data_IF_596512177689
#
_entry.id   IF_596512177689
#
_cell.length_a   1.000
_cell.length_b   1.000
_cell.length_c   1.000
_cell.angle_alpha   90.00
_cell.angle_beta   90.00
_cell.angle_gamma   90.00
#
_symmetry.space_group_name_H-M   'P 1'
#
loop_
_entity.id
_entity.type
_entity.pdbx_description
1 polymer ?
#
# COMPACT_ATOMS: atom_id res chain seq x y z
N UNK A 1 -1.61 -24.99 -72.60
CA UNK A 1 -1.75 -24.10 -71.56
C UNK A 1 -1.55 -22.72 -72.19
N UNK A 2 -2.21 -21.59 -72.46
CA UNK A 2 -1.80 -20.92 -73.17
C UNK A 2 -0.82 -19.38 -72.44
N UNK A 3 -0.46 -18.53 -72.57
CA UNK A 3 0.10 -17.50 -72.09
C UNK A 3 -0.90 -16.11 -71.21
N UNK A 4 -2.20 -16.58 -70.79
CA UNK A 4 -3.07 -15.91 -70.64
C UNK A 4 -3.07 -16.16 -69.17
N UNK A 5 -3.20 -17.72 -69.36
CA UNK A 5 -3.27 -17.97 -68.00
C UNK A 5 -2.04 -18.13 -66.72
N UNK A 6 -1.28 -18.43 -67.82
CA UNK A 6 0.47 -18.01 -66.40
C UNK A 6 0.25 -16.35 -66.09
N UNK A 7 0.12 -15.62 -66.81
CA UNK A 7 0.01 -14.50 -66.61
C UNK A 7 -1.10 -13.96 -65.58
N UNK A 8 -1.98 -14.34 -65.32
CA UNK A 8 -3.42 -14.26 -64.43
C UNK A 8 -2.76 -14.99 -62.87
N UNK A 9 -2.35 -15.93 -62.97
CA UNK A 9 -2.21 -16.66 -61.48
C UNK A 9 -0.82 -15.78 -60.99
N UNK A 10 0.08 -15.53 -61.83
CA UNK A 10 1.41 -14.40 -61.25
C UNK A 10 0.46 -13.26 -60.84
N UNK A 11 -0.38 -12.67 -61.42
CA UNK A 11 -1.18 -11.28 -61.12
C UNK A 11 -1.48 -11.61 -59.65
N UNK A 12 -3.03 -12.95 -59.82
CA UNK A 12 -3.23 -13.45 -58.76
C UNK A 12 -2.30 -13.58 -57.07
N UNK A 13 -1.07 -14.11 -57.48
CA UNK A 13 -0.32 -14.49 -56.60
C UNK A 13 0.42 -13.31 -55.56
N UNK A 14 0.73 -12.10 -56.84
CA UNK A 14 1.69 -10.96 -56.66
C UNK A 14 0.32 -10.05 -55.38
N UNK A 15 -0.82 -10.26 -56.13
CA UNK A 15 -1.55 -9.66 -55.46
C UNK A 15 -2.10 -10.16 -53.81
N UNK A 16 -2.42 -11.35 -53.58
CA UNK A 16 -2.33 -12.05 -52.28
C UNK A 16 -0.86 -11.73 -51.49
N UNK A 17 0.47 -11.89 -51.91
CA UNK A 17 1.26 -11.59 -51.09
C UNK A 17 1.50 -10.22 -50.62
N UNK A 18 0.77 -9.11 -51.46
CA UNK A 18 0.52 -7.84 -51.58
C UNK A 18 -0.20 -7.63 -50.33
N UNK A 19 -1.12 -8.19 -50.44
CA UNK A 19 -2.46 -8.25 -49.35
C UNK A 19 -1.85 -8.45 -47.59
N UNK A 20 -0.87 -9.83 -48.07
CA UNK A 20 -0.54 -10.61 -46.57
C UNK A 20 0.94 -9.62 -46.00
N UNK A 21 1.12 -8.65 -47.02
CA UNK A 21 2.11 -7.91 -46.27
C UNK A 21 1.67 -6.32 -45.78
N UNK A 22 0.44 -6.36 -46.47
CA UNK A 22 -0.12 -4.76 -45.81
C UNK A 22 -0.82 -5.43 -44.31
N UNK A 23 -1.40 -6.35 -44.44
CA UNK A 23 -1.89 -6.71 -43.11
C UNK A 23 -1.18 -7.08 -41.97
N UNK A 24 0.36 -7.65 -42.45
CA UNK A 24 1.42 -7.78 -41.55
C UNK A 24 1.92 -6.44 -40.90
N UNK A 25 1.96 -5.56 -42.01
CA UNK A 25 2.77 -4.02 -41.18
C UNK A 25 1.49 -3.39 -40.79
N UNK A 26 -0.17 -3.03 -40.84
CA UNK A 26 -0.86 -2.52 -40.12
C UNK A 26 -0.89 -3.17 -38.75
N UNK A 27 -0.52 -4.75 -38.48
CA UNK A 27 -0.50 -5.64 -37.05
C UNK A 27 0.89 -4.83 -36.49
N UNK A 28 1.60 -4.67 -36.85
CA UNK A 28 3.00 -3.51 -36.43
C UNK A 28 2.89 -2.36 -36.39
N UNK A 29 1.82 -1.62 -36.92
CA UNK A 29 1.98 0.21 -36.45
C UNK A 29 1.05 0.23 -35.57
N UNK A 30 -0.18 -1.12 -35.36
CA UNK A 30 -1.15 -0.54 -34.22
C UNK A 30 -0.76 -0.49 -32.44
N UNK A 31 0.91 -1.22 -33.02
CA UNK A 31 1.12 -1.25 -31.13
C UNK A 31 2.25 0.04 -30.64
N UNK A 32 1.69 1.19 -31.72
CA UNK A 32 2.57 2.26 -30.68
C UNK A 32 1.57 3.58 -30.34
N UNK A 33 0.61 3.04 -29.35
CA UNK A 33 0.09 3.47 -28.03
C UNK A 33 0.66 3.77 -27.00
N UNK A 34 0.78 5.14 -27.14
CA UNK A 34 1.24 5.50 -25.49
C UNK A 34 0.92 5.14 -24.49
N UNK A 35 2.46 4.69 -23.89
CA UNK A 35 2.32 4.11 -22.64
C UNK A 35 1.98 5.28 -21.68
N UNK A 36 0.67 5.44 -21.57
CA UNK A 36 0.19 6.42 -20.17
C UNK A 36 0.47 5.01 -18.95
N UNK A 37 1.08 5.13 -18.01
CA UNK A 37 1.51 4.29 -17.24
C UNK A 37 0.44 3.45 -16.63
N UNK A 38 0.29 2.12 -16.99
CA UNK A 38 -0.46 0.83 -16.67
C UNK A 38 1.15 0.56 -15.96
N UNK A 39 1.36 0.83 -14.32
CA UNK A 39 1.78 0.09 -13.66
C UNK A 39 1.31 -1.33 -12.99
N UNK A 40 1.80 -1.93 -13.54
CA UNK A 40 2.39 -3.57 -12.93
C UNK A 40 0.48 -3.87 -12.04
N UNK A 41 -0.47 -4.11 -12.34
CA UNK A 41 -1.90 -4.94 -11.74
C UNK A 41 -1.52 -6.41 -11.97
N UNK A 42 -1.00 -6.79 -13.25
CA UNK A 42 -0.59 -8.02 -13.65
C UNK A 42 -0.02 -9.03 -12.63
N UNK A 43 0.47 -8.97 -11.63
CA UNK A 43 0.95 -9.88 -10.61
C UNK A 43 -0.01 -10.62 -9.16
N UNK A 44 -1.12 -10.00 -9.20
CA UNK A 44 -2.33 -10.45 -8.57
C UNK A 44 -3.04 -10.64 -9.18
N UNK A 45 -3.76 -12.02 -8.86
CA UNK A 45 -5.60 -12.43 -9.77
C UNK A 45 -6.26 -11.86 -8.02
N UNK A 46 -7.04 -10.54 -8.32
CA UNK A 46 -7.58 -10.02 -7.17
C UNK A 46 -8.89 -11.01 -7.35
N UNK A 47 -9.81 -11.55 -6.15
CA UNK A 47 -10.81 -11.48 -6.37
C UNK A 47 -12.04 -10.90 -6.41
N UNK A 48 -13.18 -11.22 -7.35
CA UNK A 48 -14.04 -10.57 -7.68
C UNK A 48 -14.64 -10.57 -6.01
N UNK A 49 -15.52 -8.81 -6.00
CA UNK A 49 -16.37 -9.08 -5.17
C UNK A 49 -15.24 -9.62 -3.58
N UNK A 50 -14.27 -8.99 -3.50
CA UNK A 50 -12.96 -9.67 -2.21
C UNK A 50 -13.74 -8.91 -1.04
N UNK A 51 -13.87 -9.52 0.13
CA UNK A 51 -13.87 -8.82 1.29
C UNK A 51 -12.52 -8.57 1.99
N UNK A 52 -12.01 -7.33 2.34
CA UNK A 52 -10.92 -6.87 2.60
C UNK A 52 -11.10 -6.56 4.49
N UNK A 53 -10.37 -7.02 5.52
CA UNK A 53 -10.33 -6.21 6.26
C UNK A 53 -9.38 -5.58 6.76
N UNK A 54 -9.42 -4.39 7.09
CA UNK A 54 -8.45 -3.07 7.68
C UNK A 54 -8.28 -2.12 9.00
N UNK A 55 -7.42 -1.79 9.08
CA UNK A 55 -7.32 -1.26 10.47
C UNK A 55 -7.74 -0.03 10.15
N UNK A 56 -9.04 -0.02 11.01
CA UNK A 56 -9.76 0.96 11.04
C UNK A 56 -9.56 2.51 12.05
N UNK A 57 -10.84 3.06 12.49
CA UNK A 57 -12.02 2.90 11.92
C UNK A 57 -12.39 3.73 9.87
N UNK A 58 -13.57 3.40 9.63
CA UNK A 58 -14.06 4.13 8.26
C UNK A 58 -13.22 5.31 8.78
N UNK A 59 -12.97 6.18 7.24
CA UNK A 59 -12.44 7.14 6.71
C UNK A 59 -10.73 7.71 7.54
N UNK A 60 -10.08 6.62 7.34
CA UNK A 60 -8.90 6.21 7.70
C UNK A 60 -8.13 6.56 6.83
N UNK A 61 -6.50 6.64 6.54
CA UNK A 61 -5.93 6.15 5.24
C UNK A 61 -5.64 4.84 5.25
N UNK A 62 -5.85 3.98 5.87
CA UNK A 62 -6.18 2.45 5.82
C UNK A 62 -6.95 2.23 4.95
N UNK A 63 -8.06 2.65 5.31
CA UNK A 63 -9.39 2.66 3.95
C UNK A 63 -9.10 3.01 3.03
N UNK A 64 -8.72 4.42 2.92
CA UNK A 64 -8.06 4.76 1.25
C UNK A 64 -7.44 4.19 0.59
N UNK A 65 -6.10 3.50 1.36
CA UNK A 65 -5.40 2.18 0.68
C UNK A 65 -6.01 1.36 0.35
N UNK A 66 -6.63 0.49 0.74
CA UNK A 66 -7.79 -0.66 0.61
C UNK A 66 -8.38 -0.11 -0.76
N UNK A 67 -9.19 1.00 -0.83
CA UNK A 67 -9.98 1.40 -1.40
C UNK A 67 -9.08 1.62 -3.02
N UNK A 68 -7.88 2.17 -2.55
CA UNK A 68 -6.81 2.59 -3.99
C UNK A 68 -6.64 1.25 -4.53
N UNK A 69 -5.94 0.24 -3.59
CA UNK A 69 -5.65 -1.06 -4.01
C UNK A 69 -6.91 -2.46 -5.10
N UNK A 70 -8.00 -1.94 -4.35
CA UNK A 70 -9.08 -2.80 -4.97
C UNK A 70 -10.49 -2.30 -5.60
N UNK A 71 -10.14 -1.15 -5.42
CA UNK A 71 -11.07 -0.24 -6.48
C UNK A 71 -12.44 -0.63 -5.68
N UNK A 72 -13.81 -0.38 -6.61
CA UNK A 72 -15.32 -0.67 -6.35
C UNK A 72 -15.72 -1.88 -5.93
N UNK A 73 -15.18 -3.01 -6.36
CA UNK A 73 -15.31 -4.30 -6.36
C UNK A 73 -15.26 -4.80 -5.03
N UNK A 74 -14.79 -4.30 -3.88
CA UNK A 74 -14.59 -5.27 -2.89
C UNK A 74 -15.22 -3.85 -1.36
N UNK A 75 -15.55 -5.64 -0.86
CA UNK A 75 -16.31 -5.26 0.34
C UNK A 75 -15.51 -4.70 1.69
N UNK A 76 -15.29 -3.83 2.52
CA UNK A 76 -14.44 -3.32 3.44
C UNK A 76 -15.05 -3.14 4.89
N UNK A 77 -13.85 -4.35 5.52
CA UNK A 77 -14.31 -4.52 7.23
C UNK A 77 -13.42 -4.08 7.97
N UNK A 78 -13.81 -2.60 9.24
CA UNK A 78 -12.69 -1.93 9.70
C UNK A 78 -12.60 -3.38 10.86
N UNK A 79 -11.42 -3.31 11.60
CA UNK A 79 -11.24 -3.91 12.38
C UNK A 79 -10.47 -2.54 13.52
N UNK A 80 -10.46 -3.19 14.71
CA UNK A 80 -9.87 -2.02 16.01
C UNK A 80 -8.57 -2.38 15.71
N UNK A 81 -7.38 -3.13 15.59
CA UNK A 81 -5.87 -3.53 15.62
C UNK A 81 -5.97 -4.66 14.52
N UNK A 82 -4.78 -4.10 13.77
CA UNK A 82 -4.01 -4.83 13.27
C UNK A 82 -4.37 -6.07 13.35
N UNK A 83 -3.90 -6.94 14.64
CA UNK A 83 -4.01 -8.25 14.65
C UNK A 83 -5.27 -8.91 14.18
N UNK A 84 -6.33 -8.21 14.96
CA UNK A 84 -7.78 -8.55 14.57
C UNK A 84 -8.14 -8.42 12.65
N UNK A 85 -7.60 -7.46 12.09
CA UNK A 85 -7.39 -7.64 10.72
C UNK A 85 -7.04 -8.63 9.80
N UNK A 86 -5.86 -9.05 10.35
CA UNK A 86 -4.96 -10.23 10.15
C UNK A 86 -5.42 -11.26 10.15
N UNK A 87 -6.04 -11.68 11.53
CA UNK A 87 -6.83 -13.18 12.12
C UNK A 87 -8.68 -12.85 11.41
N UNK A 88 -8.52 -12.39 10.72
CA UNK A 88 -9.62 -12.40 9.96
C UNK A 88 -9.26 -13.42 8.49
N UNK A 89 -7.88 -12.70 8.25
CA UNK A 89 -7.66 -13.46 6.70
C UNK A 89 -7.06 -15.30 7.22
N UNK A 90 -6.38 -15.26 8.44
CA UNK A 90 -6.24 -17.02 8.68
C UNK A 90 -7.06 -17.12 8.93
N UNK A 91 -8.43 -16.96 9.29
CA UNK A 91 -9.33 -17.44 9.83
C UNK A 91 -10.49 -17.89 8.26
N UNK A 92 -10.40 -17.04 7.88
CA UNK A 92 -11.21 -17.27 6.20
C UNK A 92 -11.98 -16.70 5.76
N UNK A 93 -12.12 -15.43 7.61
CA UNK A 93 -13.17 -14.07 7.10
C UNK A 93 -13.12 -13.05 6.40
N UNK A 94 -11.84 -12.74 5.59
CA UNK A 94 -11.96 -12.07 4.43
C UNK A 94 -10.23 -12.58 3.58
N UNK A 95 -10.61 -12.48 2.42
CA UNK A 95 -9.88 -12.39 1.72
C UNK A 95 -8.26 -11.62 1.43
N UNK A 96 -8.47 -11.14 2.23
CA UNK A 96 -7.15 -10.09 2.24
C UNK A 96 -7.00 -9.13 3.58
N UNK A 97 -6.35 -8.30 3.79
CA UNK A 97 -6.01 -7.60 4.72
C UNK A 97 -5.33 -6.55 4.72
N UNK A 98 -5.43 -4.93 4.96
CA UNK A 98 -4.88 -3.90 4.67
C UNK A 98 -4.08 -3.45 6.25
N UNK A 99 -3.17 -3.26 5.97
CA UNK A 99 -2.41 -2.72 7.45
C UNK A 99 -1.07 -1.67 6.95
N UNK A 100 -1.18 -1.01 8.21
CA UNK A 100 -0.37 0.31 8.04
C UNK A 100 1.50 -0.39 8.58
N UNK A 101 2.05 -0.22 7.53
CA UNK A 101 3.52 -0.92 7.69
C UNK A 101 4.65 0.35 8.33
N UNK A 102 4.77 1.68 7.37
CA UNK A 102 5.67 2.18 7.64
C UNK A 102 5.08 3.66 7.12
N UNK A 103 5.79 5.05 8.31
CA UNK A 103 4.81 6.31 8.05
C UNK A 103 6.65 6.97 7.76
N UNK A 104 6.76 7.79 6.53
CA UNK A 104 8.12 8.73 6.83
C UNK A 104 8.63 9.53 7.94
N UNK A 105 7.58 10.07 8.44
CA UNK A 105 7.90 10.16 9.86
C UNK A 105 7.94 9.92 11.49
N UNK A 106 7.01 9.38 10.95
CA UNK A 106 6.62 8.22 12.30
C UNK A 106 7.70 7.13 12.41
N UNK A 107 8.09 6.35 11.01
CA UNK A 107 9.51 4.72 11.13
C UNK A 107 7.79 4.17 11.09
N UNK A 108 8.29 2.69 11.39
CA UNK A 108 7.62 1.18 11.65
C UNK A 108 6.29 1.44 12.13
N UNK A 109 5.27 0.57 12.11
CA UNK A 109 4.36 0.54 12.87
C UNK A 109 4.64 -0.34 13.43
N UNK A 110 5.03 -0.83 14.47
CA UNK A 110 5.69 -2.41 15.62
C UNK A 110 4.49 -2.93 15.40
N UNK A 111 3.14 -2.89 15.54
CA UNK A 111 2.63 -4.09 15.98
C UNK A 111 2.31 -4.71 14.00
N UNK A 112 2.62 -4.45 13.13
CA UNK A 112 2.30 -4.76 12.14
C UNK A 112 3.76 -6.19 11.86
N UNK A 113 4.93 -5.93 12.89
CA UNK A 113 5.75 -6.81 12.47
C UNK A 113 5.46 -8.03 13.32
N UNK A 114 5.24 -7.74 14.98
CA UNK A 114 4.42 -8.24 14.89
C UNK A 114 3.46 -9.44 14.67
N UNK A 115 2.38 -9.20 13.90
CA UNK A 115 1.26 -9.53 13.33
C UNK A 115 1.65 -10.83 12.28
N UNK A 116 2.63 -10.21 11.22
CA UNK A 116 3.39 -11.10 11.01
C UNK A 116 4.59 -11.91 11.08
N UNK A 117 4.73 -11.98 12.44
CA UNK A 117 5.79 -13.18 12.97
C UNK A 117 4.80 -13.78 13.87
N UNK A 118 3.72 -13.54 14.58
CA UNK A 118 2.73 -14.47 14.37
C UNK A 118 1.80 -15.81 13.74
N UNK A 119 2.21 -15.47 12.93
CA UNK A 119 1.38 -15.98 11.72
C UNK A 119 2.46 -16.49 10.54
N UNK A 120 1.68 -17.90 10.95
CA UNK A 120 2.70 -18.42 9.07
C UNK A 120 1.95 -18.91 8.26
N UNK A 121 0.93 -18.51 8.19
CA UNK A 121 0.23 -18.52 6.77
C UNK A 121 -0.65 -17.31 6.45
N UNK A 122 0.71 -16.78 6.24
CA UNK A 122 -0.17 -14.99 6.03
C UNK A 122 1.18 -15.19 4.62
N UNK A 123 0.22 -13.82 3.59
CA UNK A 123 1.34 -13.66 2.64
C UNK A 123 1.20 -12.00 2.47
N UNK A 124 2.52 -11.68 2.35
CA UNK A 124 2.40 -9.90 1.66
C UNK A 124 2.32 -10.05 0.36
N UNK A 125 0.85 -9.54 -0.35
CA UNK A 125 0.83 -9.88 -1.56
C UNK A 125 0.67 -8.27 -2.74
N UNK A 126 0.72 -7.38 -2.24
CA UNK A 126 0.80 -6.00 -2.40
C UNK A 126 1.30 -5.44 -1.45
N UNK A 127 1.76 -3.85 -1.84
CA UNK A 127 1.69 -2.72 -1.54
C UNK A 127 1.06 -1.56 -1.88
N UNK A 128 0.83 -0.40 -1.33
CA UNK A 128 0.18 0.95 -1.18
C UNK A 128 0.96 1.62 -0.65
N UNK A 129 1.44 2.82 -1.76
CA UNK A 129 2.03 4.01 -0.74
C UNK A 129 1.12 5.01 -1.08
N UNK A 130 1.00 5.90 0.10
CA UNK A 130 -0.08 6.93 -0.09
C UNK A 130 0.55 8.17 0.24
N UNK A 131 0.34 9.51 0.20
CA UNK A 131 0.96 10.47 0.07
C UNK A 131 0.09 10.73 1.50
N UNK A 132 -0.05 11.33 2.83
CA UNK A 132 -0.47 12.03 4.27
C UNK A 132 -0.94 13.33 3.93
N UNK A 133 -2.14 14.24 3.78
CA UNK A 133 -2.33 15.42 3.66
C UNK A 133 -3.16 15.18 4.43
N UNK A 134 -2.98 16.29 5.79
CA UNK A 134 -3.72 16.68 6.74
C UNK A 134 -5.04 18.08 6.25
N UNK A 135 -5.82 17.36 6.42
CA UNK A 135 -7.34 18.29 6.08
C UNK A 135 -7.71 18.74 7.72
N UNK A 136 -8.04 19.99 8.07
CA UNK A 136 -8.52 20.58 9.08
C UNK A 136 -10.08 20.75 8.19
N UNK A 137 -11.04 20.31 9.37
CA UNK A 137 -12.32 20.15 9.49
C UNK A 137 -13.76 20.10 10.74
N UNK A 138 -14.50 21.13 10.02
CA UNK A 138 -15.52 21.36 11.27
C UNK A 138 -16.74 20.76 10.83
N UNK A 139 -17.90 21.07 11.89
CA UNK A 139 -19.43 21.19 11.09
C UNK A 139 -19.46 22.17 10.15
N UNK A 140 -20.66 22.07 9.17
CA UNK A 140 -20.70 23.34 8.21
C UNK A 140 -21.11 24.26 8.79
N UNK A 141 -20.72 25.72 8.17
CA UNK A 141 -20.42 26.94 8.84
C UNK A 141 -19.81 27.40 9.89
N UNK A 142 -18.46 26.72 10.27
CA UNK A 142 -17.71 26.56 11.17
C UNK A 142 -16.70 27.86 10.71
N UNK A 143 -16.22 28.67 10.90
CA UNK A 143 -15.41 30.01 10.78
C UNK A 143 -13.88 29.48 11.40
N UNK A 144 -13.13 29.85 11.11
CA UNK A 144 -11.81 29.52 11.53
C UNK A 144 -11.57 30.20 12.63
N UNK A 145 -11.46 31.73 12.84
CA UNK A 145 -11.58 32.15 14.27
C UNK A 145 -12.21 32.02 15.37
N UNK A 146 -13.45 31.19 15.15
CA UNK A 146 -14.43 30.59 16.13
C UNK A 146 -13.38 29.64 16.58
N UNK A 147 -12.68 28.48 16.16
CA UNK A 147 -12.34 27.86 16.84
C UNK A 147 -11.41 27.94 17.96
N UNK A 148 -11.60 26.74 18.68
CA UNK A 148 -10.96 27.08 20.13
C UNK A 148 -10.35 25.68 20.89
N UNK A 149 -10.91 24.04 19.86
CA UNK A 149 -10.47 23.49 20.45
C UNK A 149 -10.37 22.73 18.44
N UNK A 150 -8.64 21.62 18.77
CA UNK A 150 -8.61 21.22 17.48
C UNK A 150 -8.68 19.83 17.74
N UNK A 151 -8.69 18.32 17.53
CA UNK A 151 -8.93 17.04 17.76
C UNK A 151 -8.31 16.61 16.70
N UNK A 152 -7.25 15.90 16.76
CA UNK A 152 -6.57 14.66 16.04
C UNK A 152 -5.72 13.55 17.08
N UNK A 153 -5.27 12.27 16.15
CA UNK A 153 -4.46 11.41 16.13
C UNK A 153 -2.80 12.56 17.11
N UNK A 154 -2.56 11.91 18.22
CA UNK A 154 -1.39 12.64 18.59
C UNK A 154 -0.19 13.28 17.27
N UNK A 155 0.14 11.90 16.41
CA UNK A 155 0.79 12.32 15.21
C UNK A 155 0.52 13.09 14.42
N UNK A 156 -1.10 13.80 13.88
CA UNK A 156 -2.08 14.76 13.20
C UNK A 156 -2.05 16.30 14.06
N UNK A 157 -1.65 16.44 14.91
CA UNK A 157 -1.38 17.21 16.39
C UNK A 157 -0.23 17.96 15.56
N UNK A 158 0.62 16.89 16.01
CA UNK A 158 2.58 17.20 15.84
C UNK A 158 2.69 17.68 14.44
N UNK A 159 2.30 17.38 13.07
CA UNK A 159 2.13 17.35 12.04
C UNK A 159 1.67 18.65 11.47
N UNK A 160 0.92 19.26 12.27
CA UNK A 160 -0.06 20.60 11.98
C UNK A 160 0.45 21.64 12.98
N UNK A 161 1.40 21.17 14.19
CA UNK A 161 1.75 22.24 15.25
C UNK A 161 1.78 23.55 14.43
N UNK A 162 3.24 24.04 13.36
CA UNK A 162 3.57 25.18 12.70
C UNK A 162 2.14 25.87 11.81
N UNK A 163 1.35 25.46 11.21
CA UNK A 163 0.12 25.91 10.42
C UNK A 163 -0.97 26.38 11.52
N UNK A 164 -0.79 25.52 12.70
CA UNK A 164 -1.76 25.74 13.98
C UNK A 164 -1.60 26.99 14.47
N UNK A 165 -0.13 27.25 14.63
CA UNK A 165 0.45 28.45 15.60
C UNK A 165 0.51 29.27 14.61
N UNK A 166 0.44 29.68 13.18
CA UNK A 166 0.39 30.70 12.52
C UNK A 166 -0.90 31.47 12.21
N UNK A 167 -1.76 30.15 12.47
CA UNK A 167 -3.45 30.40 11.75
C UNK A 167 -4.51 30.30 12.94
N UNK A 168 -4.29 29.55 14.52
CA UNK A 168 -4.90 29.59 15.65
C UNK A 168 -4.24 29.57 16.81
N UNK A 169 -3.24 30.36 16.74
CA UNK A 169 -2.66 30.52 17.99
C UNK A 169 -2.93 30.13 19.09
N UNK A 170 -4.30 30.26 19.38
CA UNK A 170 -5.08 30.97 20.85
C UNK A 170 -5.73 29.24 20.89
N UNK A 171 -5.70 28.30 20.00
CA UNK A 171 -7.07 26.85 20.04
C UNK A 171 -6.17 25.69 20.67
N UNK A 172 -6.27 25.29 21.92
CA UNK A 172 -6.70 24.02 22.53
C UNK A 172 -6.01 22.85 21.27
N UNK A 173 -5.12 21.74 21.81
CA UNK A 173 -5.47 20.41 21.08
C UNK A 173 -5.90 19.34 21.96
N UNK A 174 -6.77 18.42 21.16
CA UNK A 174 -7.00 17.30 22.44
C UNK A 174 -6.61 15.80 21.14
N UNK A 175 -6.08 15.26 21.60
CA UNK A 175 -5.60 13.96 21.31
C UNK A 175 -6.63 13.21 21.46
N UNK A 176 -6.57 11.96 20.24
CA UNK A 176 -7.64 11.12 20.27
C UNK A 176 -7.14 9.81 19.36
N UNK A 177 -8.00 8.69 19.54
CA UNK A 177 -7.85 7.19 19.31
C UNK A 177 -7.02 7.30 17.77
N UNK A 178 -7.32 7.87 16.70
CA UNK A 178 -7.41 8.31 15.27
C UNK A 178 -7.94 9.43 15.07
N UNK A 179 -7.23 9.75 14.07
CA UNK A 179 -7.67 10.99 12.90
C UNK A 179 -9.24 10.87 12.65
N UNK A 180 -9.78 9.29 12.02
CA UNK A 180 -11.05 9.68 11.65
C UNK A 180 -11.40 9.78 12.95
N UNK A 181 -11.43 8.95 14.04
CA UNK A 181 -12.45 9.01 15.34
C UNK A 181 -12.25 10.50 16.04
N UNK A 182 -11.29 11.76 15.89
CA UNK A 182 -11.48 13.07 15.71
C UNK A 182 -12.45 13.56 14.87
N UNK A 183 -12.43 13.39 13.35
CA UNK A 183 -13.71 13.96 13.08
C UNK A 183 -14.94 13.14 13.10
N UNK A 184 -15.14 12.04 13.47
CA UNK A 184 -16.29 11.63 14.08
C UNK A 184 -17.11 12.29 15.27
N UNK A 185 -16.13 12.99 16.06
CA UNK A 185 -15.89 13.66 17.45
C UNK A 185 -16.61 14.63 17.65
N UNK A 186 -16.00 15.58 16.27
CA UNK A 186 -16.88 16.97 15.38
C UNK A 186 -17.75 16.19 15.28
N UNK A 187 -18.56 15.77 14.50
CA UNK A 187 -19.90 16.04 14.13
C UNK A 187 -20.75 15.12 14.48
N UNK A 188 -20.35 14.59 15.93
CA UNK A 188 -21.16 14.23 16.97
C UNK A 188 -21.48 15.38 17.74
N UNK A 189 -20.13 16.26 18.11
CA UNK A 189 -20.05 17.73 19.17
C UNK A 189 -20.78 18.87 18.49
N UNK A 190 -21.45 18.40 17.17
CA UNK A 190 -22.52 19.69 16.53
C UNK A 190 -21.81 21.17 17.39
N UNK A 191 -20.77 21.41 18.02
CA UNK A 191 -20.14 22.41 18.29
C UNK A 191 -19.22 23.63 16.83
N UNK A 192 -19.05 24.25 16.39
CA UNK A 192 -18.60 25.42 16.04
C UNK A 192 -17.19 25.82 16.63
N UNK A 193 -17.07 25.58 17.63
CA UNK A 193 -15.67 25.87 18.06
C UNK A 193 -14.48 24.63 18.39
N UNK A 194 -15.19 23.57 17.84
CA UNK A 194 -14.46 22.38 17.95
C UNK A 194 -13.98 21.90 16.41
N UNK A 195 -12.77 21.59 15.99
CA UNK A 195 -12.74 21.03 14.61
C UNK A 195 -11.46 19.91 14.67
N UNK A 196 -11.74 18.91 13.46
CA UNK A 196 -10.55 18.11 13.27
C UNK A 196 -10.00 18.11 12.26
N UNK A 197 -8.10 17.79 12.79
CA UNK A 197 -7.33 16.99 11.21
C UNK A 197 -7.32 16.05 11.23
N UNK A 198 -7.69 15.64 10.05
CA UNK A 198 -8.03 14.31 9.70
C UNK A 198 -7.40 14.15 8.05
N UNK A 199 -7.97 12.96 7.61
CA UNK A 199 -7.65 12.80 6.35
C UNK A 199 -9.36 13.35 5.22
N UNK A 200 -8.51 13.54 3.95
CA UNK A 200 -9.55 14.55 3.57
C UNK A 200 -10.99 14.23 3.32
N UNK A 201 -10.69 12.45 3.51
CA UNK A 201 -11.98 11.31 2.93
C UNK A 201 -12.87 11.73 4.02
N UNK A 202 -12.56 11.53 5.42
CA UNK A 202 -13.19 11.99 6.57
C UNK A 202 -14.01 12.89 6.65
N UNK A 203 -14.16 13.75 5.86
CA UNK A 203 -15.11 15.10 5.68
C UNK A 203 -16.29 14.65 5.09
N UNK A 204 -16.25 13.80 3.93
CA UNK A 204 -17.31 13.72 3.21
C UNK A 204 -17.78 12.37 4.18
N UNK A 205 -17.35 11.57 4.64
CA UNK A 205 -17.59 10.40 5.66
C UNK A 205 -18.38 11.17 6.78
N UNK A 206 -18.22 12.15 7.24
CA UNK A 206 -18.57 12.27 8.40
C UNK A 206 -19.65 13.88 8.20
N UNK A 207 -19.94 14.30 7.24
CA UNK A 207 -20.90 15.38 6.88
C UNK A 207 -19.94 16.91 7.19
N UNK A 208 -18.85 16.78 7.25
CA UNK A 208 -18.09 17.62 7.88
C UNK A 208 -17.42 18.82 6.13
N UNK A 209 -17.59 20.12 6.76
CA UNK A 209 -17.08 20.74 5.71
C UNK A 209 -15.25 21.03 5.96
N UNK A 210 -14.73 21.15 4.44
CA UNK A 210 -13.31 21.33 4.71
C UNK A 210 -13.25 23.30 5.17
N UNK A 211 -12.12 23.47 6.12
CA UNK A 211 -11.59 24.63 6.23
C UNK A 211 -10.69 24.98 5.85
N UNK A 212 -9.34 23.73 5.93
CA UNK A 212 -7.78 24.04 5.40
C UNK A 212 -7.44 22.36 4.60
N UNK A 213 -6.89 22.82 3.36
CA UNK A 213 -6.51 21.17 3.40
C UNK A 213 -5.07 21.61 3.13
N UNK A 214 -4.56 21.12 3.53
CA UNK A 214 -2.56 20.81 3.85
C UNK A 214 -2.27 21.58 4.48
N UNK A 215 -2.81 20.89 5.78
CA UNK A 215 -1.99 21.50 7.40
C UNK A 215 -0.92 21.19 7.57
N UNK A 216 -0.36 20.25 7.06
CA UNK A 216 0.87 19.61 7.43
C UNK A 216 2.43 20.51 7.28
N UNK A 217 3.27 19.93 7.88
CA UNK A 217 4.42 20.87 7.89
C UNK A 217 5.37 20.32 6.47
N UNK A 218 4.42 19.32 5.60
CA UNK A 218 5.62 18.65 4.65
C UNK A 218 4.54 17.73 4.28
N UNK A 219 4.99 17.64 2.70
CA UNK A 219 4.46 16.97 1.15
C UNK A 219 5.23 15.98 0.98
N UNK A 220 6.36 15.86 2.37
CA UNK A 220 7.36 14.35 1.79
C UNK A 220 6.64 13.63 2.97
N UNK A 221 5.22 13.42 3.60
CA UNK A 221 4.94 12.54 4.28
C UNK A 221 3.97 11.69 3.82
N UNK A 222 5.06 9.99 3.73
CA UNK A 222 4.04 9.14 3.08
C UNK A 222 3.58 8.20 4.25
N UNK A 223 2.77 7.21 3.76
CA UNK A 223 2.63 5.73 4.57
C UNK A 223 2.27 4.70 3.71
N UNK A 224 3.20 3.46 4.06
CA UNK A 224 3.08 2.57 3.16
C UNK A 224 2.13 1.28 3.67
N UNK A 225 1.62 0.31 3.06
CA UNK A 225 0.76 -0.16 3.60
C UNK A 225 0.66 -2.26 2.98
N UNK A 226 0.47 -2.67 3.85
CA UNK A 226 0.65 -4.22 3.48
C UNK A 226 -0.43 -4.08 2.37
N UNK A 227 -0.59 -4.81 1.50
CA UNK A 227 -2.16 -5.86 1.23
C UNK A 227 -1.49 -7.30 2.02
N UNK A 228 -2.36 -8.53 2.58
CA UNK A 228 -2.14 -9.47 2.99
C UNK A 228 -3.22 -10.50 2.61
N UNK A 229 -2.69 -11.67 2.42
CA UNK A 229 -3.53 -13.06 1.53
C UNK A 229 -3.07 -14.17 2.78
N UNK A 230 -3.86 -15.16 3.09
CA UNK A 230 -3.72 -16.44 3.35
C UNK A 230 -3.09 -17.60 1.96
N UNK A 231 -3.31 -16.96 0.51
CA UNK A 231 -3.19 -17.64 -0.66
C UNK A 231 -1.30 -17.32 -0.89
N UNK A 232 -0.68 -17.54 -1.06
CA UNK A 232 0.66 -17.85 -1.62
C UNK A 232 0.44 -16.93 -3.03
N UNK A 233 1.47 -15.76 -3.31
CA UNK A 233 1.32 -15.60 -4.73
C UNK A 233 1.93 -16.42 -5.77
N UNK A 234 1.12 -16.24 -6.50
CA UNK A 234 1.52 -17.57 -7.60
C UNK A 234 2.83 -16.93 -8.71
N UNK A 235 3.16 -15.55 -8.53
CA UNK A 235 4.07 -14.77 -9.51
C UNK A 235 4.87 -13.90 -8.39
N UNK A 236 6.27 -13.58 -9.08
CA UNK A 236 6.66 -12.46 -8.09
C UNK A 236 7.03 -10.94 -8.82
N UNK A 237 7.19 -10.43 -8.05
CA UNK A 237 7.16 -8.86 -8.33
C UNK A 237 8.37 -8.30 -8.07
N UNK A 238 8.50 -6.94 -8.01
CA UNK A 238 9.65 -6.25 -7.94
C UNK A 238 10.14 -6.20 -6.06
N UNK A 239 9.68 -6.34 -5.20
CA UNK A 239 9.41 -6.71 -3.96
C UNK A 239 9.21 -7.82 -3.52
N UNK A 240 9.93 -8.28 -1.88
CA UNK A 240 9.51 -9.76 -1.42
C UNK A 240 10.24 -9.29 0.12
N UNK A 241 9.59 -10.05 0.65
CA UNK A 241 9.20 -10.28 2.66
C UNK A 241 9.67 -11.07 2.65
N UNK A 242 10.70 -11.34 4.14
CA UNK A 242 11.34 -12.45 4.66
C UNK A 242 11.29 -12.20 5.87
N UNK A 243 10.73 -13.15 7.05
CA UNK A 243 10.84 -13.03 8.20
C UNK A 243 12.25 -14.29 8.38
N UNK A 244 13.44 -13.66 9.41
CA UNK A 244 14.85 -14.40 9.21
C UNK A 244 14.69 -14.61 10.99
N UNK A 245 14.49 -15.64 11.55
CA UNK A 245 14.58 -16.38 13.21
C UNK A 245 16.00 -16.65 13.46
N UNK A 246 16.66 -15.36 13.84
CA UNK A 246 18.26 -16.17 13.98
C UNK A 246 19.05 -14.94 15.48
N UNK A 247 19.95 -15.65 15.84
CA UNK A 247 20.65 -14.51 16.38
C UNK A 247 21.52 -13.43 15.80
N UNK A 248 21.59 -12.47 16.70
CA UNK A 248 21.83 -11.22 16.20
C UNK A 248 23.12 -10.94 15.81
N UNK A 249 24.50 -11.83 15.80
CA UNK A 249 25.77 -11.93 14.97
C UNK A 249 25.52 -12.83 13.49
N UNK A 250 24.20 -13.48 13.24
CA UNK A 250 23.88 -13.99 12.14
C UNK A 250 23.42 -13.04 11.36
N UNK A 251 22.46 -12.33 11.58
CA UNK A 251 22.15 -11.64 10.58
C UNK A 251 23.35 -11.29 9.11
N UNK A 252 24.39 -10.39 9.66
CA UNK A 252 25.23 -10.02 8.72
C UNK A 252 25.52 -10.80 7.57
N UNK A 253 25.53 -12.21 7.95
CA UNK A 253 25.62 -13.42 6.92
C UNK A 253 24.54 -13.45 5.61
N UNK A 254 22.94 -13.45 6.21
CA UNK A 254 21.80 -13.57 5.64
C UNK A 254 21.82 -12.35 4.69
N UNK A 255 21.98 -10.84 5.18
CA UNK A 255 22.28 -10.02 4.34
C UNK A 255 23.06 -9.53 2.99
N UNK A 256 24.36 -10.46 3.49
CA UNK A 256 25.29 -10.94 2.25
C UNK A 256 24.92 -11.79 1.37
N UNK A 257 23.82 -12.61 1.88
CA UNK A 257 23.35 -13.75 0.77
C UNK A 257 22.57 -13.10 0.08
N UNK A 258 21.56 -11.81 0.88
CA UNK A 258 20.48 -11.21 0.06
C UNK A 258 21.44 -10.43 -1.26
N UNK A 259 22.46 -9.49 -1.19
CA UNK A 259 23.34 -9.50 -1.91
C UNK A 259 24.08 -10.20 -2.82
N UNK A 260 24.17 -11.44 -2.68
CA UNK A 260 25.19 -11.96 -3.33
C UNK A 260 23.80 -13.01 -4.58
N UNK A 261 22.58 -12.69 -4.26
CA UNK A 261 21.64 -13.27 -5.02
C UNK A 261 21.22 -11.69 -5.90
N UNK A 262 21.75 -10.61 -5.44
CA UNK A 262 21.36 -9.73 -6.65
C UNK A 262 20.18 -8.60 -6.10
N UNK A 263 19.98 -9.13 -4.45
CA UNK A 263 18.59 -8.26 -4.30
C UNK A 263 18.96 -7.49 -3.62
N UNK A 264 18.70 -5.82 -3.52
CA UNK A 264 19.17 -5.05 -2.53
C UNK A 264 18.12 -4.86 -1.55
N UNK A 265 18.60 -4.59 0.33
CA UNK A 265 17.92 -4.82 1.06
C UNK A 265 17.16 -3.30 1.33
N UNK A 266 15.70 -3.13 1.93
CA UNK A 266 15.30 -2.10 1.37
C UNK A 266 14.95 -1.40 2.73
N UNK A 267 14.86 -2.45 3.50
CA UNK A 267 14.31 -2.33 5.44
C UNK A 267 14.69 -3.59 6.04
N UNK A 268 14.69 -3.16 7.20
CA UNK A 268 14.94 -4.30 8.48
C UNK A 268 14.44 -4.06 9.40
N UNK A 269 13.44 -4.62 9.66
CA UNK A 269 12.62 -4.71 11.43
C UNK A 269 12.68 -5.61 11.81
N UNK A 270 13.24 -5.38 13.43
CA UNK A 270 13.76 -6.15 14.18
C UNK A 270 12.65 -6.55 15.77
N UNK A 271 12.67 -7.78 16.26
CA UNK A 271 11.70 -7.82 17.19
C UNK A 271 12.42 -8.90 18.20
N UNK A 272 12.49 -8.59 19.60
CA UNK A 272 13.11 -10.02 20.14
C UNK A 272 12.55 -11.04 20.17
N UNK A 273 12.42 -12.50 19.97
CA UNK A 273 12.03 -13.37 20.24
C UNK A 273 11.26 -13.87 21.70
N UNK A 274 11.90 -13.70 22.20
CA UNK A 274 11.37 -13.74 23.46
C UNK A 274 12.11 -15.08 24.33
N UNK A 275 12.82 -15.81 23.63
CA UNK A 275 13.80 -17.36 24.32
C UNK A 275 15.05 -17.01 25.18
N UNK A 276 15.45 -16.11 24.34
CA UNK A 276 16.93 -15.65 25.24
C UNK A 276 17.67 -14.44 24.58
N UNK A 277 18.22 -13.24 25.29
CA UNK A 277 19.17 -12.33 25.24
C UNK A 277 19.84 -12.63 23.65
N UNK A 278 20.00 -11.79 22.50
CA UNK A 278 20.43 -11.71 21.54
C UNK A 278 19.81 -12.73 20.41
N UNK A 279 18.64 -12.89 20.60
CA UNK A 279 17.87 -13.91 19.82
C UNK A 279 16.65 -13.32 18.87
N UNK A 280 16.33 -12.95 18.01
CA UNK A 280 15.40 -12.05 17.02
C UNK A 280 14.90 -12.79 16.28
N UNK A 281 13.17 -12.11 15.76
CA UNK A 281 12.75 -12.06 14.21
C UNK A 281 13.17 -10.76 13.64
N UNK A 282 13.49 -10.85 12.23
CA UNK A 282 13.53 -9.88 11.55
C UNK A 282 13.03 -9.88 10.47
N UNK A 283 12.21 -8.67 10.08
CA UNK A 283 11.53 -8.84 9.34
C UNK A 283 12.56 -7.71 8.42
N UNK A 284 12.43 -8.50 6.77
CA UNK A 284 14.00 -8.43 5.90
C UNK A 284 12.77 -8.26 4.77
N UNK A 285 12.86 -6.68 3.94
CA UNK A 285 12.10 -5.99 2.90
C UNK A 285 13.32 -6.11 1.79
N UNK A 286 13.43 -6.86 0.58
CA UNK A 286 14.12 -6.56 -0.32
C UNK A 286 13.52 -6.57 -1.72
N UNK A 287 14.34 -5.30 -2.64
CA UNK A 287 13.89 -5.37 -3.75
C UNK A 287 14.67 -5.55 -5.23
N UNK A 288 14.27 -5.98 -6.20
CA UNK A 288 15.04 -5.98 -7.81
C UNK A 288 14.11 -5.18 -8.99
N UNK A 289 14.67 -4.30 -9.00
CA UNK A 289 14.31 -3.21 -9.95
C UNK A 289 13.71 -3.80 -11.53
N UNK A 290 14.18 -5.24 -11.96
CA UNK A 290 13.84 -5.48 -12.43
C UNK A 290 12.78 -7.19 -12.72
N UNK A 291 12.38 -7.17 -11.32
CA UNK A 291 11.76 -8.34 -10.96
C UNK A 291 12.15 -9.23 -10.49
N UNK A 292 11.78 -9.59 -9.49
CA UNK A 292 12.70 -10.47 -8.14
C UNK A 292 12.33 -12.14 -8.92
N UNK A 293 13.10 -12.86 -9.23
CA UNK A 293 12.95 -14.41 -10.19
C UNK A 293 13.15 -15.46 -8.72
N UNK A 294 12.30 -16.71 -9.14
CA UNK A 294 12.20 -17.74 -8.02
C UNK A 294 13.47 -18.33 -7.61
N UNK A 295 14.67 -18.21 -8.62
CA UNK A 295 15.80 -18.45 -8.24
C UNK A 295 16.96 -17.82 -7.09
N UNK A 296 16.68 -16.06 -7.51
CA UNK A 296 16.55 -15.44 -6.32
C UNK A 296 15.68 -15.60 -4.78
N UNK A 297 15.23 -15.66 -5.05
CA UNK A 297 14.26 -16.51 -3.50
C UNK A 297 14.25 -17.66 -3.03
N UNK A 298 15.22 -18.60 -3.79
CA UNK A 298 15.65 -19.96 -3.37
C UNK A 298 16.71 -20.13 -2.88
N UNK A 299 17.45 -18.85 -2.88
CA UNK A 299 19.35 -18.44 -2.40
C UNK A 299 18.52 -18.13 -1.15
N UNK A 300 17.68 -17.23 -1.39
CA UNK A 300 17.73 -16.76 0.21
C UNK A 300 16.63 -17.52 1.05
N UNK A 301 15.64 -18.05 0.85
CA UNK A 301 15.09 -19.17 1.35
C UNK A 301 15.85 -20.62 1.54
N UNK A 302 17.09 -20.83 1.23
CA UNK A 302 17.75 -21.65 1.06
C UNK A 302 18.56 -22.14 3.06
N UNK A 303 18.54 -21.09 3.67
CA UNK A 303 18.83 -20.97 4.79
C UNK A 303 17.22 -21.64 6.03
N UNK A 304 17.43 -22.14 6.71
CA UNK A 304 16.72 -23.41 7.75
C UNK A 304 15.90 -21.87 8.42
N UNK A 305 16.64 -20.62 8.81
CA UNK A 305 16.33 -19.63 9.55
C UNK A 305 15.70 -18.61 8.52
N UNK A 306 14.92 -18.71 7.56
CA UNK A 306 14.22 -17.70 6.45
C UNK A 306 12.79 -17.96 6.67
N UNK A 307 11.99 -17.68 6.80
CA UNK A 307 10.67 -17.67 6.18
C UNK A 307 10.27 -16.91 4.98
N UNK A 308 9.91 -17.14 3.82
CA UNK A 308 9.58 -16.24 2.98
C UNK A 308 7.78 -16.08 3.12
N UNK A 309 7.70 -14.56 3.53
CA UNK A 309 6.49 -13.67 3.53
C UNK A 309 5.56 -13.55 1.89
N UNK A 310 6.31 -13.09 1.23
CA UNK A 310 5.65 -13.37 -0.16
C UNK A 310 6.45 -12.54 -1.23
N UNK A 311 6.14 -12.02 -2.23
CA UNK A 311 6.39 -11.37 -3.44
C UNK A 311 5.19 -10.40 -4.21
N UNK A 312 5.98 -8.97 -4.38
CA UNK A 312 4.52 -8.30 -4.90
C UNK A 312 5.32 -7.10 -5.42
N UNK A 313 4.30 -6.32 -6.20
CA UNK A 313 3.95 -5.06 -6.72
C UNK A 313 3.87 -3.93 -6.06
N UNK A 314 4.63 -2.69 -6.21
CA UNK A 314 3.93 -1.64 -5.19
C UNK A 314 3.08 -0.35 -6.31
N UNK A 315 1.94 -0.37 -5.61
CA UNK A 315 1.10 0.98 -6.30
C UNK A 315 1.17 2.12 -5.20
N UNK A 316 1.88 3.12 -6.13
CA UNK A 316 1.90 4.18 -5.70
C UNK A 316 0.54 5.56 -5.88
N UNK A 317 -0.02 6.24 -4.79
CA UNK A 317 -0.58 7.42 -5.22
C UNK A 317 0.17 8.76 -5.23
N UNK A 318 0.13 9.32 -6.62
CA UNK A 318 0.66 10.49 -6.68
C UNK A 318 -0.29 11.80 -6.62
N UNK A 319 -0.08 12.90 -5.66
CA UNK A 319 -0.58 14.16 -5.46
C UNK A 319 -1.04 14.58 -7.06
#
# INVERSE_FOLDING_TARGET
MNNKDQNRERKTKTIISITVIILAVYTLISGCGTNGGKQTQDALQIIDNALVSYLGPEGTYTEEAAQFFFGDNAAFIPRSTVQEAIEDVVAGNADYAVIPQENTLGGAVVNYVDGLIAQDDIFVVGEVILPISQTLMGIPGTALEDIKLVCSHAQGIKQSEQWRKEHMPDADTQEMGSTAAAASYVAEAKDKTIAAIAAPGAAKLYGLSVLAENVQITDANKTRFYVLSSAKPDETGTNAVFVASCEANKIDDIIVEIHNAGLELVTIHDRPEGSFLGSYNYILEVECKNGITDKQLKSVTGFSEIRYLGSYGVMEKHN
#
